data_IF_103817759956
#
_entry.id   IF_103817759956
#
_cell.length_a   1.000
_cell.length_b   1.000
_cell.length_c   1.000
_cell.angle_alpha   90.00
_cell.angle_beta   90.00
_cell.angle_gamma   90.00
#
_symmetry.space_group_name_H-M   'P 1'
#
loop_
_entity.id
_entity.type
_entity.pdbx_description
1 polymer ?
#
# COMPACT_ATOMS: atom_id res chain seq x y z
N UNK A 1 -14.44 -1.48 -5.34
CA UNK A 1 -13.06 -1.35 -6.39
C UNK A 1 -13.89 -1.76 -7.74
N UNK A 2 -13.00 -1.51 -8.84
CA UNK A 2 -12.80 -2.07 -10.57
C UNK A 2 -12.22 -3.47 -10.24
N UNK A 3 -12.30 -3.94 -11.59
CA UNK A 3 -11.91 -5.13 -11.70
C UNK A 3 -9.71 -5.00 -11.78
N UNK A 4 -9.52 -3.89 -12.13
CA UNK A 4 -8.20 -3.58 -12.03
C UNK A 4 -7.59 -3.44 -11.33
N UNK A 5 -8.31 -3.32 -9.66
CA UNK A 5 -7.49 -2.96 -8.29
C UNK A 5 -8.01 -1.62 -8.19
N UNK A 6 -8.22 -0.95 -9.10
CA UNK A 6 -8.83 0.87 -8.42
C UNK A 6 -9.96 0.95 -8.24
N UNK A 7 -10.25 1.96 -6.84
CA UNK A 7 -11.28 2.68 -6.12
C UNK A 7 -12.25 3.47 -7.22
N UNK A 8 -12.90 3.38 -6.95
CA UNK A 8 -14.61 4.09 -7.44
C UNK A 8 -14.82 5.40 -7.02
N UNK A 9 -14.76 6.23 -7.86
CA UNK A 9 -15.03 7.80 -7.19
C UNK A 9 -16.11 8.04 -6.37
N UNK A 10 -15.84 8.81 -5.49
CA UNK A 10 -16.86 9.09 -4.35
C UNK A 10 -18.18 9.44 -5.24
N UNK A 11 -18.85 10.42 -6.27
CA UNK A 11 -19.50 10.16 -6.68
C UNK A 11 -20.56 8.79 -6.76
N UNK A 12 -20.08 7.68 -7.64
CA UNK A 12 -20.19 6.75 -7.71
C UNK A 12 -20.58 5.72 -6.21
N UNK A 13 -19.69 5.95 -5.14
CA UNK A 13 -20.07 4.92 -3.99
C UNK A 13 -20.57 5.65 -2.92
N UNK A 14 -21.36 6.77 -3.38
CA UNK A 14 -21.80 7.47 -2.87
C UNK A 14 -21.57 7.65 -1.10
N UNK A 15 -20.11 7.39 -0.59
CA UNK A 15 -19.76 7.41 0.27
C UNK A 15 -19.34 8.90 1.20
N UNK A 16 -19.44 9.22 2.24
CA UNK A 16 -18.67 10.40 2.93
C UNK A 16 -17.33 10.66 2.58
N UNK A 17 -16.87 11.80 3.01
CA UNK A 17 -15.45 11.69 2.67
C UNK A 17 -14.35 11.22 3.14
N UNK A 18 -14.65 11.12 4.66
CA UNK A 18 -14.14 10.42 5.39
C UNK A 18 -13.64 9.25 5.19
N UNK A 19 -14.61 8.03 4.65
CA UNK A 19 -15.50 7.32 4.73
C UNK A 19 -14.13 6.25 3.48
N UNK A 20 -14.87 7.33 2.24
CA UNK A 20 -14.05 7.23 1.06
C UNK A 20 -12.02 7.32 1.04
N UNK A 21 -11.97 8.24 1.82
CA UNK A 21 -10.48 8.47 1.99
C UNK A 21 -9.98 7.10 2.90
N UNK A 22 -10.41 6.62 3.89
CA UNK A 22 -10.35 5.43 4.67
C UNK A 22 -10.01 4.18 3.92
N UNK A 23 -11.16 3.90 2.71
CA UNK A 23 -11.25 2.63 1.92
C UNK A 23 -9.76 2.97 1.30
N UNK A 24 -9.82 4.30 0.33
CA UNK A 24 -8.74 4.33 -0.47
C UNK A 24 -7.15 3.85 -0.19
N UNK A 25 -6.69 4.42 1.20
CA UNK A 25 -6.15 3.76 2.13
C UNK A 25 -5.89 2.01 1.86
N UNK A 26 -6.83 1.83 2.58
CA UNK A 26 -7.02 0.15 2.78
C UNK A 26 -6.78 -0.59 1.83
N UNK A 27 -6.83 -0.29 0.61
CA UNK A 27 -7.37 -0.42 -1.27
C UNK A 27 -5.68 -0.64 -1.29
N UNK A 28 -5.37 0.61 -1.28
CA UNK A 28 -3.37 0.70 -1.21
C UNK A 28 -2.63 -0.18 -0.36
N UNK A 29 -3.46 -0.36 1.09
CA UNK A 29 -2.32 -0.95 2.29
C UNK A 29 -2.84 -2.22 1.69
N UNK A 30 -3.97 -3.30 1.13
CA UNK A 30 -3.77 -4.47 0.33
C UNK A 30 -3.08 -5.11 -0.62
N UNK A 31 -3.23 -4.24 -1.83
CA UNK A 31 -1.70 -3.94 -3.00
C UNK A 31 -0.41 -4.25 -2.10
N UNK A 32 -0.24 -3.43 -1.38
CA UNK A 32 1.37 -3.99 -0.89
C UNK A 32 1.60 -5.19 -0.39
N UNK A 33 0.58 -5.76 0.87
CA UNK A 33 0.29 -6.52 1.17
C UNK A 33 0.18 -7.82 0.18
N UNK A 34 -0.03 -7.92 -0.92
CA UNK A 34 -0.65 -8.90 -1.84
C UNK A 34 -1.16 -9.23 -1.42
N UNK A 35 -2.61 -9.05 -0.59
CA UNK A 35 -3.39 -9.48 -0.67
C UNK A 35 -5.15 -9.92 -1.99
N UNK A 36 -4.76 -8.94 -2.81
CA UNK A 36 -5.30 -8.70 -3.99
C UNK A 36 -4.11 -9.46 -5.44
N UNK A 37 -4.37 -10.55 -5.61
CA UNK A 37 -3.53 -11.51 -6.69
C UNK A 37 -4.37 -10.99 -7.82
N UNK A 38 -5.68 -11.29 -8.05
CA UNK A 38 -6.35 -11.48 -9.19
C UNK A 38 -6.91 -9.91 -9.58
N UNK A 39 -6.87 -8.35 -8.82
CA UNK A 39 -7.03 -7.44 -9.32
C UNK A 39 -5.95 -6.65 -9.69
N UNK A 40 -5.13 -7.27 -10.61
CA UNK A 40 -4.36 -5.55 -11.14
C UNK A 40 -4.79 -5.66 -12.71
N UNK A 41 -3.80 -4.56 -12.91
CA UNK A 41 -4.20 -3.72 -14.35
C UNK A 41 -4.04 -4.63 -15.48
N UNK A 42 -4.55 -4.65 -16.52
CA UNK A 42 -4.59 -5.57 -17.77
C UNK A 42 -3.03 -4.84 -18.23
N UNK A 43 -2.34 -6.34 -18.59
CA UNK A 43 -0.76 -6.62 -18.76
C UNK A 43 0.30 -7.02 -17.62
N UNK A 44 -0.11 -6.63 -16.42
CA UNK A 44 0.63 -6.57 -15.06
C UNK A 44 1.30 -8.40 -15.26
N UNK A 45 2.29 -8.11 -15.15
CA UNK A 45 3.02 -9.40 -15.32
C UNK A 45 3.81 -9.63 -13.80
N UNK A 46 3.81 -10.55 -12.95
CA UNK A 46 4.19 -10.39 -11.55
C UNK A 46 5.45 -10.47 -11.43
N UNK A 47 5.84 -11.59 -12.59
CA UNK A 47 7.63 -12.18 -12.62
C UNK A 47 8.43 -10.68 -13.11
N UNK A 48 8.18 -10.04 -14.40
CA UNK A 48 9.13 -9.33 -14.68
C UNK A 48 8.59 -7.82 -13.12
N UNK A 49 7.58 -7.39 -12.91
CA UNK A 49 7.99 -6.63 -11.98
C UNK A 49 8.27 -6.56 -10.62
N UNK A 50 8.34 -8.09 -10.24
CA UNK A 50 8.90 -8.22 -9.18
C UNK A 50 10.60 -8.64 -9.31
N UNK A 51 11.30 -8.94 -10.70
CA UNK A 51 12.15 -8.77 -10.80
C UNK A 51 13.35 -8.08 -10.23
N UNK A 52 14.06 -8.50 -9.38
CA UNK A 52 15.35 -7.26 -9.13
C UNK A 52 15.25 -7.38 -7.48
N UNK A 53 13.75 -7.28 -6.77
CA UNK A 53 13.68 -7.32 -5.99
C UNK A 53 12.88 -8.17 -4.75
N UNK A 54 13.13 -8.52 -3.71
CA UNK A 54 12.71 -9.64 -2.68
C UNK A 54 11.30 -8.82 -1.98
N UNK A 55 10.68 -9.20 -2.92
CA UNK A 55 9.12 -8.50 -1.79
C UNK A 55 9.46 -8.90 -0.48
N UNK A 56 9.21 -8.10 0.88
CA UNK A 56 9.09 -8.49 2.12
C UNK A 56 7.62 -8.37 2.58
N UNK A 57 7.34 -9.63 3.11
CA UNK A 57 5.49 -9.71 3.51
C UNK A 57 5.61 -8.02 4.53
N UNK A 58 4.41 -7.26 4.20
CA UNK A 58 4.39 -5.92 4.83
C UNK A 58 2.78 -5.53 5.33
N UNK A 59 2.64 -5.13 6.53
CA UNK A 59 1.54 -5.09 6.73
C UNK A 59 1.49 -3.90 7.75
N UNK A 60 0.12 -3.38 7.69
CA UNK A 60 -0.33 -1.77 8.67
C UNK A 60 -1.17 -2.21 10.06
N UNK A 61 -2.02 -1.45 10.95
CA UNK A 61 -2.48 -1.86 11.55
C UNK A 61 -3.60 -0.91 11.51
N UNK A 62 -3.07 0.36 11.25
CA UNK A 62 -4.47 1.47 11.29
C UNK A 62 -3.81 1.59 9.15
N UNK A 63 -4.59 2.27 8.96
CA UNK A 63 -4.81 3.06 7.84
C UNK A 63 -3.41 4.22 7.19
N UNK A 64 -3.54 5.27 8.05
CA UNK A 64 -2.71 5.85 8.28
C UNK A 64 -0.57 5.34 8.59
N UNK A 65 -0.37 4.39 8.96
CA UNK A 65 0.46 3.60 9.37
C UNK A 65 1.70 3.55 7.94
N UNK A 66 0.85 3.68 7.02
CA UNK A 66 1.61 3.83 5.39
C UNK A 66 2.78 4.91 5.68
N UNK A 67 2.16 6.08 6.47
CA UNK A 67 3.15 7.49 6.48
C UNK A 67 3.71 7.80 7.81
N UNK A 68 3.34 6.31 8.63
CA UNK A 68 3.79 6.97 9.62
C UNK A 68 5.55 6.72 9.84
N UNK A 69 6.16 7.71 10.07
CA UNK A 69 7.49 7.69 10.14
C UNK A 69 8.51 6.72 11.59
N UNK A 70 8.41 5.27 11.08
CA UNK A 70 8.88 4.39 12.35
C UNK A 70 10.35 5.00 12.45
N UNK A 71 11.00 5.62 13.31
CA UNK A 71 12.04 5.77 13.77
C UNK A 71 12.56 4.42 14.06
N UNK A 72 14.02 3.56 13.31
CA UNK A 72 13.69 2.52 14.16
C UNK A 72 15.06 3.63 15.37
N UNK A 73 15.01 3.15 16.47
CA UNK A 73 15.66 3.60 17.63
C UNK A 73 16.72 1.76 17.79
N UNK A 74 17.30 1.64 17.74
CA UNK A 74 18.49 0.72 17.95
C UNK A 74 18.84 1.46 19.40
N UNK A 75 18.83 0.48 20.18
CA UNK A 75 19.59 1.60 22.00
C UNK A 75 21.02 1.57 21.41
N UNK A 76 21.49 2.21 21.20
CA UNK A 76 23.36 2.67 21.09
C UNK A 76 23.40 3.03 19.64
N UNK A 77 22.34 3.51 18.55
CA UNK A 77 23.03 3.66 17.07
C UNK A 77 23.01 5.16 17.22
N UNK A 78 24.00 6.34 16.67
CA UNK A 78 23.94 7.28 15.75
C UNK A 78 23.11 7.21 14.63
N UNK A 79 22.07 8.09 14.56
CA UNK A 79 21.01 8.25 13.46
C UNK A 79 21.79 8.41 12.07
N UNK A 80 21.97 7.49 10.97
CA UNK A 80 22.26 8.26 9.63
C UNK A 80 20.74 7.40 8.77
N UNK A 81 20.28 9.06 8.46
CA UNK A 81 19.49 8.83 7.31
C UNK A 81 20.10 8.18 6.09
N UNK A 82 19.88 7.59 5.20
CA UNK A 82 20.69 6.65 4.32
C UNK A 82 19.69 7.01 2.97
N UNK A 83 20.40 8.17 1.91
CA UNK A 83 19.37 8.62 0.98
C UNK A 83 19.95 7.77 -0.09
N UNK A 84 19.89 7.23 -1.07
CA UNK A 84 20.39 6.55 -2.35
C UNK A 84 20.36 8.11 -2.91
#
# INVERSE_FOLDING_TARGET
MRSDGTVYPRALTGLCSKQQFIIERLVQQAHWSGLFPSNKPAGYDPNVERSGYKAYNRYWEKDSDMYNRRLTTLPGSFYYIRRY
#
